data_IF_577224593533
#
_entry.id   IF_577224593533
#
_cell.length_a   1.000
_cell.length_b   1.000
_cell.length_c   1.000
_cell.angle_alpha   90.00
_cell.angle_beta   90.00
_cell.angle_gamma   90.00
#
_symmetry.space_group_name_H-M   'P 1'
#
loop_
_entity.id
_entity.type
_entity.pdbx_description
1 polymer ?
#
# COMPACT_ATOMS: atom_id res chain seq x y z
N UNK A 1 3.07 3.56 8.74
CA UNK A 1 2.43 4.19 7.05
C UNK A 1 1.85 5.40 7.39
N UNK A 2 1.77 5.96 6.20
CA UNK A 2 1.30 7.22 5.82
C UNK A 2 -0.59 6.89 5.69
N UNK A 3 -1.46 7.52 6.09
CA UNK A 3 -3.03 7.41 5.72
C UNK A 3 -3.69 8.84 5.21
N UNK A 4 -3.91 8.37 4.21
CA UNK A 4 -4.93 9.53 3.89
C UNK A 4 -6.16 8.99 3.30
N UNK A 5 -6.84 10.12 2.57
CA UNK A 5 -8.77 9.29 2.61
C UNK A 5 -8.86 8.52 1.85
N UNK A 6 -7.50 8.30 0.89
CA UNK A 6 -7.70 7.01 -0.35
C UNK A 6 -6.87 5.89 -0.07
N UNK A 7 -6.37 5.76 1.49
CA UNK A 7 -5.86 4.90 2.02
C UNK A 7 -4.78 4.70 2.28
N UNK A 8 -3.82 3.48 2.18
CA UNK A 8 -2.34 3.66 2.41
C UNK A 8 -1.80 4.31 1.66
N UNK A 9 -0.74 5.35 2.02
CA UNK A 9 0.28 6.13 1.60
C UNK A 9 1.75 6.19 1.84
N UNK A 10 2.59 6.80 1.43
CA UNK A 10 4.15 6.74 1.60
C UNK A 10 4.47 8.04 1.26
N UNK A 11 5.79 8.27 2.53
CA UNK A 11 6.07 9.19 2.12
C UNK A 11 7.60 9.48 1.58
N UNK A 12 8.04 10.23 1.12
CA UNK A 12 9.31 10.21 0.38
C UNK A 12 10.03 11.51 0.41
N UNK A 13 11.34 11.91 0.07
CA UNK A 13 12.16 12.49 0.10
C UNK A 13 12.14 13.51 -1.38
N UNK A 14 11.56 12.70 -1.90
CA UNK A 14 12.11 13.25 -3.45
C UNK A 14 11.24 11.98 -4.68
N UNK A 15 10.88 12.69 -5.52
CA UNK A 15 9.34 11.80 -6.46
C UNK A 15 9.94 12.62 -7.95
N UNK A 16 10.22 12.32 -8.63
CA UNK A 16 9.97 12.28 -10.33
C UNK A 16 9.15 12.10 -11.20
N UNK A 17 9.07 12.48 -12.41
CA UNK A 17 8.08 12.34 -13.56
C UNK A 17 6.67 12.45 -12.95
N UNK A 18 6.51 13.87 -11.90
CA UNK A 18 5.84 14.48 -11.79
C UNK A 18 5.75 16.10 -12.26
N UNK A 19 4.32 16.33 -12.29
CA UNK A 19 3.74 17.78 -12.38
C UNK A 19 3.66 18.26 -11.27
N UNK A 20 2.95 19.71 -11.02
CA UNK A 20 2.54 20.28 -9.85
C UNK A 20 1.45 21.08 -10.16
N UNK A 21 0.42 20.88 -9.20
CA UNK A 21 -0.46 22.09 -9.46
C UNK A 21 -0.53 23.19 -8.60
N UNK A 22 -1.62 23.90 -8.29
CA UNK A 22 -1.65 24.77 -7.65
C UNK A 22 -1.53 24.48 -6.15
N UNK A 23 -0.96 25.62 -5.39
CA UNK A 23 -1.13 25.25 -4.12
C UNK A 23 -2.25 26.07 -2.93
N UNK A 24 -2.66 24.96 -2.12
CA UNK A 24 -3.72 25.20 -1.41
C UNK A 24 -3.24 24.79 -0.10
N UNK A 25 -4.01 25.38 1.07
CA UNK A 25 -4.27 25.52 2.57
C UNK A 25 -4.93 24.12 3.01
N UNK A 26 -4.81 22.81 2.98
CA UNK A 26 -5.46 21.47 3.77
C UNK A 26 -5.45 21.16 5.80
N UNK A 27 -6.45 20.96 5.65
CA UNK A 27 -6.41 21.24 7.68
C UNK A 27 -6.69 19.49 7.31
N UNK A 28 -5.12 19.35 7.77
CA UNK A 28 -4.60 17.90 7.92
C UNK A 28 -4.82 17.56 9.62
N UNK A 29 -4.85 15.70 9.50
CA UNK A 29 -4.73 15.11 11.54
C UNK A 29 -3.46 16.29 12.26
N UNK A 30 -2.56 16.35 11.56
CA UNK A 30 -1.22 17.18 12.53
C UNK A 30 -1.46 18.72 11.92
N UNK A 31 -2.53 19.34 11.55
CA UNK A 31 -2.80 21.01 11.11
C UNK A 31 -2.81 21.17 9.88
N UNK A 32 -2.51 22.59 9.90
CA UNK A 32 -2.73 23.72 8.59
C UNK A 32 -1.60 22.90 7.81
N UNK A 33 -1.86 22.96 6.74
CA UNK A 33 -0.43 23.16 6.01
C UNK A 33 -0.82 23.51 4.68
N UNK A 34 0.08 24.10 4.56
CA UNK A 34 0.25 24.84 2.14
C UNK A 34 0.93 23.29 1.92
N UNK A 35 -0.30 22.59 0.87
CA UNK A 35 0.21 21.53 -0.02
C UNK A 35 -0.45 21.68 -1.27
N UNK A 36 0.83 21.11 -2.17
CA UNK A 36 0.77 21.12 -3.91
C UNK A 36 0.27 19.82 -4.55
N UNK A 37 -0.53 20.14 -4.48
CA UNK A 37 -0.53 18.14 -5.70
C UNK A 37 0.22 18.15 -6.70
N UNK A 38 0.13 16.76 -6.81
CA UNK A 38 1.21 16.05 -7.45
C UNK A 38 0.51 15.05 -8.77
N UNK A 39 0.68 14.84 -10.06
CA UNK A 39 0.09 14.53 -11.04
C UNK A 39 1.36 13.71 -11.72
N UNK A 40 1.11 12.44 -12.32
CA UNK A 40 1.91 12.05 -13.31
C UNK A 40 2.35 12.62 -14.96
N UNK A 41 4.14 13.19 -15.26
CA UNK A 41 3.94 13.72 -16.39
C UNK A 41 3.59 13.21 -17.85
N UNK A 42 3.20 11.79 -17.65
CA UNK A 42 3.25 11.28 -18.29
C UNK A 42 1.52 11.11 -18.88
N UNK A 43 1.02 10.66 -17.91
CA UNK A 43 -0.69 10.17 -17.71
C UNK A 43 -1.96 11.26 -16.81
N UNK A 44 -0.90 12.13 -16.28
CA UNK A 44 -1.71 13.47 -15.62
C UNK A 44 -2.74 13.01 -14.81
N UNK A 45 -2.64 11.57 -14.19
CA UNK A 45 -3.08 10.97 -12.79
C UNK A 45 -2.51 11.34 -11.95
N UNK A 46 -3.66 11.93 -10.90
CA UNK A 46 -3.31 12.08 -9.43
C UNK A 46 -2.33 11.12 -8.60
N UNK A 47 -1.54 11.85 -8.12
CA UNK A 47 -0.63 10.33 -7.61
C UNK A 47 -0.16 10.56 -5.70
N UNK A 48 -0.74 11.72 -5.70
CA UNK A 48 -0.54 12.64 -3.83
C UNK A 48 -0.26 14.06 -3.85
N UNK A 49 0.08 14.30 -3.15
CA UNK A 49 0.57 15.64 -3.12
C UNK A 49 1.82 16.27 -2.05
N UNK A 50 2.39 17.56 -2.22
CA UNK A 50 3.68 17.93 -1.51
C UNK A 50 3.29 18.68 -0.47
N UNK A 51 4.36 18.73 0.64
CA UNK A 51 4.37 19.13 1.73
C UNK A 51 4.87 20.93 0.99
N UNK A 52 4.25 21.91 1.22
CA UNK A 52 4.88 23.01 0.58
C UNK A 52 5.41 23.75 2.05
N UNK A 53 4.56 24.21 2.81
CA UNK A 53 4.43 24.17 4.43
C UNK A 53 3.99 24.29 5.06
N UNK A 54 4.26 23.70 6.85
CA UNK A 54 3.44 23.66 7.89
C UNK A 54 2.96 25.31 8.78
N UNK A 55 2.60 25.42 8.86
CA UNK A 55 1.99 26.36 10.12
C UNK A 55 2.75 25.30 11.69
N UNK A 56 2.94 24.79 12.00
CA UNK A 56 3.21 23.97 13.17
C UNK A 56 4.39 23.19 13.05
N UNK A 57 5.57 24.52 13.88
CA UNK A 57 7.03 24.14 14.46
C UNK A 57 7.16 22.85 14.27
N UNK A 58 6.40 21.91 15.06
CA UNK A 58 6.88 20.49 15.24
C UNK A 58 6.59 19.42 13.75
N UNK A 59 6.15 20.14 12.89
CA UNK A 59 5.30 19.43 11.63
C UNK A 59 6.57 19.94 10.42
N UNK A 60 7.40 20.87 10.43
CA UNK A 60 8.67 21.63 9.85
C UNK A 60 9.18 20.39 9.06
N UNK A 61 9.94 19.17 9.89
CA UNK A 61 10.18 17.93 8.99
C UNK A 61 9.43 17.24 8.15
N UNK A 62 8.42 17.46 7.30
CA UNK A 62 7.65 17.36 6.59
C UNK A 62 7.66 18.60 5.12
N UNK A 63 7.99 19.52 5.55
CA UNK A 63 8.25 20.58 4.05
C UNK A 63 9.29 19.98 3.50
N UNK A 64 8.59 20.07 1.96
CA UNK A 64 9.64 19.63 1.20
C UNK A 64 9.46 18.15 0.94
N UNK A 65 8.72 17.49 1.54
CA UNK A 65 7.99 15.95 1.72
C UNK A 65 7.27 15.71 0.90
N UNK A 66 7.00 14.56 0.35
CA UNK A 66 5.55 13.78 -0.83
C UNK A 66 5.11 13.09 -0.37
N UNK A 67 4.03 13.00 -0.32
CA UNK A 67 2.99 11.98 0.36
C UNK A 67 2.41 11.13 -1.60
N UNK A 68 2.60 9.81 -0.96
CA UNK A 68 1.59 9.31 -2.43
C UNK A 68 0.99 8.25 -2.48
N UNK A 69 0.08 8.23 -2.91
CA UNK A 69 -1.22 7.45 -2.76
C UNK A 69 -0.97 6.01 -2.69
N UNK A 70 -0.44 4.45 -2.13
CA UNK A 70 -0.43 3.02 -2.77
C UNK A 70 -0.98 2.91 -3.46
N UNK A 71 -2.41 3.07 -4.00
CA UNK A 71 -3.33 2.49 -4.91
C UNK A 71 -2.98 3.17 -6.24
N UNK A 72 -2.55 4.51 -6.40
CA UNK A 72 -1.86 4.92 -7.14
C UNK A 72 -0.79 4.86 -8.40
N UNK A 73 -0.17 4.18 -7.51
CA UNK A 73 1.13 3.69 -7.75
C UNK A 73 2.08 2.55 -7.63
N UNK A 74 0.93 1.59 -6.99
CA UNK A 74 1.60 0.45 -7.57
C UNK A 74 -0.09 -0.22 -7.90
N UNK A 75 0.34 -1.30 -8.70
CA UNK A 75 -0.55 -2.37 -9.06
C UNK A 75 -1.17 -3.24 -8.37
N UNK A 76 -2.20 -3.69 -7.84
CA UNK A 76 -2.42 -4.69 -6.78
C UNK A 76 -2.02 -5.78 -7.29
N UNK A 77 -0.73 -6.02 -7.17
CA UNK A 77 -0.27 -7.88 -7.11
C UNK A 77 -0.50 -8.37 -5.67
N UNK A 78 -1.43 -9.29 -5.70
CA UNK A 78 -1.95 -10.00 -4.64
C UNK A 78 -1.30 -10.71 -3.75
N UNK A 79 -1.11 -10.40 -2.17
CA UNK A 79 -0.41 -11.24 -1.01
C UNK A 79 0.12 -10.29 0.07
N UNK A 80 -0.64 -9.68 0.48
CA UNK A 80 -0.67 -9.32 2.01
C UNK A 80 -1.05 -10.94 2.53
N UNK A 81 -0.21 -11.83 2.62
CA UNK A 81 -0.61 -13.12 3.31
C UNK A 81 -0.68 -13.36 5.03
N UNK A 82 -1.34 -12.25 5.35
CA UNK A 82 -1.75 -11.85 6.78
C UNK A 82 -2.54 -12.94 7.59
N UNK A 83 -1.42 -14.43 7.53
CA UNK A 83 -1.58 -14.98 8.65
C UNK A 83 -3.37 -15.02 9.31
N UNK A 84 -4.14 -16.01 8.76
CA UNK A 84 -5.36 -16.99 9.24
C UNK A 84 -4.97 -17.77 9.96
N UNK A 85 -4.82 -17.54 11.29
CA UNK A 85 -5.69 -18.58 12.34
C UNK A 85 -4.58 -20.26 12.52
N UNK A 86 -4.22 -19.95 13.68
CA UNK A 86 -4.21 -20.75 14.53
C UNK A 86 -4.19 -20.65 15.91
N UNK A 87 -5.53 -20.42 16.57
CA UNK A 87 -6.43 -20.61 17.66
C UNK A 87 -7.46 -21.53 17.61
N UNK A 88 -6.70 -22.95 18.41
CA UNK A 88 -7.54 -24.16 18.58
C UNK A 88 -8.94 -23.41 19.97
N UNK A 89 -9.49 -24.85 19.53
CA UNK A 89 -11.32 -24.82 20.31
C UNK A 89 -11.93 -24.62 20.06
N UNK A 90 -13.51 -25.49 18.97
CA UNK A 90 -13.76 -26.69 19.13
C UNK A 90 -15.56 -26.68 19.32
N UNK A 91 -15.62 -27.41 18.06
CA UNK A 91 -17.63 -27.82 18.45
C UNK A 91 -18.41 -27.33 18.31
N UNK A 92 -19.09 -28.11 16.59
CA UNK A 92 -20.38 -28.37 16.21
C UNK A 92 -21.27 -27.45 15.68
N UNK A 93 -21.71 -27.49 14.30
CA UNK A 93 -22.55 -28.41 13.66
C UNK A 93 -23.05 -27.15 11.97
N UNK A 94 -23.15 -28.10 11.25
CA UNK A 94 -24.04 -28.14 9.73
C UNK A 94 -24.49 -27.24 8.50
N UNK A 95 -24.08 -28.06 7.86
CA UNK A 95 -24.93 -28.03 6.41
C UNK A 95 -24.86 -26.90 5.52
N UNK A 96 -25.06 -26.24 4.23
CA UNK A 96 -24.81 -27.43 3.39
C UNK A 96 -24.47 -26.60 2.11
N UNK A 97 -23.60 -27.43 0.84
CA UNK A 97 -23.78 -27.75 -0.87
C UNK A 97 -22.12 -27.62 -1.44
N UNK A 98 -22.61 -28.39 -2.11
CA UNK A 98 -21.65 -29.34 -3.21
C UNK A 98 -21.67 -29.04 -4.40
N UNK A 99 -20.63 -28.38 -5.03
CA UNK A 99 -20.51 -28.13 -6.26
C UNK A 99 -18.72 -28.50 -6.20
N UNK A 100 -18.60 -30.18 -6.53
CA UNK A 100 -17.53 -30.69 -6.70
C UNK A 100 -16.55 -29.66 -8.27
N UNK A 101 -15.22 -29.50 -8.10
CA UNK A 101 -14.04 -29.34 -9.00
C UNK A 101 -13.01 -30.20 -8.48
N UNK A 102 -12.94 -31.24 -9.35
CA UNK A 102 -11.89 -32.19 -8.94
C UNK A 102 -10.43 -31.71 -9.41
N UNK A 103 -9.56 -31.66 -8.59
CA UNK A 103 -8.17 -30.98 -9.10
C UNK A 103 -7.50 -32.51 -9.05
N UNK A 104 -7.22 -32.85 -10.14
CA UNK A 104 -6.28 -34.09 -10.41
C UNK A 104 -4.75 -33.75 -9.78
N UNK A 105 -4.15 -34.67 -9.39
CA UNK A 105 -2.92 -35.00 -8.69
C UNK A 105 -2.11 -35.54 -9.85
N UNK A 106 -1.64 -35.33 -10.85
CA UNK A 106 -0.39 -36.27 -11.42
C UNK A 106 1.14 -36.16 -10.55
N UNK A 107 1.14 -37.60 -10.03
CA UNK A 107 2.60 -37.74 -9.33
C UNK A 107 3.75 -37.61 -10.98
N UNK A 108 4.72 -36.63 -10.52
CA UNK A 108 6.05 -36.92 -11.22
C UNK A 108 7.13 -37.00 -10.32
N UNK A 109 7.81 -37.94 -9.64
CA UNK A 109 8.88 -38.06 -8.96
C UNK A 109 9.74 -37.63 -9.69
N UNK A 110 10.40 -36.31 -9.19
CA UNK A 110 11.90 -35.88 -9.85
C UNK A 110 12.64 -35.56 -8.88
N UNK A 111 13.41 -35.57 -7.77
CA UNK A 111 14.77 -35.31 -7.25
C UNK A 111 15.17 -33.98 -7.29
N UNK A 112 15.51 -33.79 -6.22
CA UNK A 112 16.81 -33.07 -5.90
C UNK A 112 17.16 -32.48 -4.84
N UNK A 113 18.19 -33.38 -4.49
CA UNK A 113 19.11 -32.98 -3.28
C UNK A 113 20.06 -32.10 -3.18
N UNK A 114 20.06 -31.43 -2.57
CA UNK A 114 20.82 -30.40 -1.96
C UNK A 114 20.86 -29.78 -0.54
N UNK A 115 21.58 -31.22 0.28
CA UNK A 115 21.70 -31.10 1.48
C UNK A 115 23.34 -30.84 1.33
N UNK A 116 23.66 -29.57 1.66
CA UNK A 116 24.97 -28.90 2.21
C UNK A 116 24.73 -28.00 3.33
N UNK A 117 24.86 -28.28 4.81
CA UNK A 117 25.17 -27.85 5.77
C UNK A 117 27.21 -28.19 6.34
N UNK A 118 27.68 -27.62 6.20
CA UNK A 118 29.36 -27.15 7.00
C UNK A 118 30.08 -28.20 6.20
#
# INVERSE_FOLDING_TARGET
>A
SFACDEGKAFFFRNVVNITFEAEEERLLTTGMHTVQDICCSCCVQSLGWKYVAAHNNNQKYKEGKFILIRSKIMEEGEQDFEARAISSNGESEEVADNSSLEVHLSSSDGENAWARED
#
